data_IF_987478188317
#
_entry.id   IF_987478188317
#
_cell.length_a   1.000
_cell.length_b   1.000
_cell.length_c   1.000
_cell.angle_alpha   90.00
_cell.angle_beta   90.00
_cell.angle_gamma   90.00
#
_symmetry.space_group_name_H-M   'P 1'
#
loop_
_entity.id
_entity.type
_entity.pdbx_description
1 polymer ?
#
# COMPACT_ATOMS: atom_id res chain seq x y z
N UNK A 1 -22.79 8.75 -25.58
CA UNK A 1 -22.29 7.19 -25.35
C UNK A 1 -21.22 7.11 -24.36
N UNK A 2 -21.73 6.37 -24.01
CA UNK A 2 -20.76 6.58 -22.91
C UNK A 2 -19.14 5.98 -23.16
N UNK A 3 -18.35 6.71 -22.46
CA UNK A 3 -16.86 6.72 -21.86
C UNK A 3 -16.35 5.79 -21.32
N UNK A 4 -16.02 4.73 -22.16
CA UNK A 4 -15.36 3.23 -21.61
C UNK A 4 -13.89 3.84 -20.59
N UNK A 5 -14.03 3.59 -19.37
CA UNK A 5 -13.53 3.99 -18.74
C UNK A 5 -11.73 3.63 -19.04
N UNK A 6 -10.55 4.11 -18.73
CA UNK A 6 -9.68 3.51 -18.85
C UNK A 6 -8.79 2.39 -18.42
N UNK A 7 -9.78 1.84 -16.80
CA UNK A 7 -9.50 0.48 -16.58
C UNK A 7 -10.18 -0.93 -17.21
N UNK A 8 -10.92 -0.45 -18.71
CA UNK A 8 -11.48 -1.48 -19.05
C UNK A 8 -10.28 -2.26 -20.43
N UNK A 9 -9.16 -1.06 -19.70
CA UNK A 9 -7.99 -1.42 -20.64
C UNK A 9 -7.55 -3.17 -20.20
N UNK A 10 -7.64 -3.75 -20.15
CA UNK A 10 -6.41 -5.57 -19.54
C UNK A 10 -5.18 -5.26 -19.07
N UNK A 11 -4.54 -4.55 -20.02
CA UNK A 11 -3.49 -4.37 -20.22
C UNK A 11 -2.89 -3.40 -19.17
N UNK A 12 -3.11 -2.12 -18.94
CA UNK A 12 -2.77 -0.95 -18.05
C UNK A 12 -3.51 -1.61 -16.62
N UNK A 13 -4.33 -2.06 -16.43
CA UNK A 13 -4.94 -1.97 -14.71
C UNK A 13 -3.85 -3.44 -14.48
N UNK A 14 -3.55 -4.45 -15.27
CA UNK A 14 -2.64 -5.45 -15.14
C UNK A 14 -0.98 -4.88 -14.57
N UNK A 15 -0.52 -4.03 -15.08
CA UNK A 15 0.62 -2.84 -15.06
C UNK A 15 0.52 -2.14 -13.71
N UNK A 16 -0.54 -1.51 -13.49
CA UNK A 16 -0.60 -0.89 -12.22
C UNK A 16 -1.22 -1.93 -11.00
N UNK A 17 -1.57 -2.94 -11.03
CA UNK A 17 -2.10 -4.31 -9.87
C UNK A 17 -0.28 -4.65 -9.70
N UNK A 18 0.17 -4.86 -10.71
CA UNK A 18 1.51 -5.50 -10.26
C UNK A 18 2.53 -3.89 -9.50
N UNK A 19 2.78 -3.07 -9.90
CA UNK A 19 3.34 -2.07 -9.35
C UNK A 19 2.74 -1.59 -7.66
N UNK A 20 1.36 -2.09 -7.62
CA UNK A 20 0.54 -1.83 -6.44
C UNK A 20 1.22 -3.26 -5.25
N UNK A 21 1.25 -3.92 -5.99
CA UNK A 21 1.40 -5.30 -5.30
C UNK A 21 3.07 -5.12 -4.62
N UNK A 22 3.66 -4.93 -5.54
CA UNK A 22 5.47 -4.48 -5.46
C UNK A 22 5.77 -3.09 -4.14
N UNK A 23 4.67 -2.46 -4.15
CA UNK A 23 4.52 -1.39 -3.51
C UNK A 23 4.51 -1.98 -1.85
N UNK A 24 2.94 -2.79 -1.50
CA UNK A 24 2.33 -3.38 -0.76
C UNK A 24 3.80 -4.24 0.12
N UNK A 25 4.57 -5.36 -0.77
CA UNK A 25 5.75 -6.04 -0.34
C UNK A 25 6.10 -5.51 0.38
N UNK A 26 7.37 -4.23 -0.50
CA UNK A 26 7.86 -3.21 0.50
C UNK A 26 7.52 -2.64 1.76
N UNK A 27 6.09 -1.64 1.33
CA UNK A 27 5.44 -1.79 2.69
C UNK A 27 5.76 -2.99 3.91
N UNK A 28 5.13 -4.30 3.97
CA UNK A 28 5.31 -4.83 4.51
C UNK A 28 6.68 -5.33 4.75
N UNK A 29 7.97 -5.40 3.76
CA UNK A 29 9.13 -5.68 4.52
C UNK A 29 9.53 -4.56 5.33
N UNK A 30 9.21 -3.31 4.98
CA UNK A 30 9.66 -2.11 6.19
C UNK A 30 8.71 -2.26 7.28
N UNK A 31 7.51 -2.75 7.54
CA UNK A 31 6.77 -2.74 8.54
C UNK A 31 7.23 -4.00 9.87
N UNK A 32 7.77 -4.51 8.75
CA UNK A 32 8.51 -6.14 9.62
C UNK A 32 10.08 -5.64 9.98
N UNK A 33 10.82 -4.83 9.51
CA UNK A 33 11.40 -4.59 10.08
C UNK A 33 11.51 -3.58 10.83
N UNK A 34 10.64 -2.47 10.77
CA UNK A 34 10.27 -1.51 11.99
C UNK A 34 9.34 -2.46 12.98
N UNK A 35 8.75 -3.11 13.12
CA UNK A 35 8.47 -3.82 13.78
C UNK A 35 9.31 -4.71 15.10
N UNK A 36 10.38 -5.49 14.28
CA UNK A 36 11.50 -5.89 15.05
C UNK A 36 12.43 -5.45 15.54
N UNK A 37 12.81 -4.20 15.14
CA UNK A 37 13.18 -2.97 16.15
C UNK A 37 12.29 -2.19 16.76
N UNK A 38 10.96 -2.07 17.10
CA UNK A 38 10.25 -1.58 18.10
C UNK A 38 10.45 -3.04 19.16
N UNK A 39 10.32 -4.02 18.73
CA UNK A 39 10.57 -5.52 19.82
C UNK A 39 11.84 -5.24 20.50
N UNK A 40 13.07 -5.11 19.66
CA UNK A 40 14.27 -4.99 21.06
C UNK A 40 14.21 -3.75 21.26
N UNK A 41 13.81 -2.47 20.89
CA UNK A 41 13.75 -1.20 22.20
C UNK A 41 13.37 -1.53 23.14
N UNK A 42 12.15 -2.12 22.77
CA UNK A 42 11.38 -2.04 24.02
C UNK A 42 11.32 -3.49 25.05
N UNK A 43 12.33 -4.39 24.44
CA UNK A 43 12.90 -5.48 24.78
C UNK A 43 14.20 -5.12 25.93
N UNK A 44 15.25 -4.02 25.33
CA UNK A 44 16.07 -3.29 26.26
C UNK A 44 15.58 -2.76 27.21
N UNK A 45 14.65 -1.43 27.39
CA UNK A 45 13.99 -0.54 28.04
C UNK A 45 13.37 -1.30 29.40
N UNK A 46 12.19 -2.47 28.91
CA UNK A 46 11.70 -2.90 29.75
C UNK A 46 11.76 -4.27 30.48
N UNK A 47 12.84 -5.22 29.93
CA UNK A 47 12.93 -6.65 29.72
C UNK A 47 12.14 -7.05 28.83
N UNK A 48 12.61 -8.52 28.79
CA UNK A 48 11.93 -9.81 27.33
C UNK A 48 10.92 -9.64 27.32
N UNK A 49 9.84 -9.45 26.57
CA UNK A 49 8.51 -9.08 26.42
C UNK A 49 8.37 -10.67 25.87
N UNK A 50 7.17 -10.90 26.98
CA UNK A 50 6.11 -12.57 26.48
C UNK A 50 5.82 -12.79 24.98
N UNK A 51 5.76 -13.72 24.89
CA UNK A 51 5.61 -14.33 23.07
C UNK A 51 4.19 -13.68 22.69
N UNK A 52 3.35 -13.44 23.31
CA UNK A 52 2.07 -13.07 23.13
C UNK A 52 2.07 -11.49 22.57
N UNK A 53 3.08 -10.56 23.69
CA UNK A 53 3.23 -9.11 23.39
C UNK A 53 3.89 -9.00 22.05
N UNK A 54 4.95 -9.92 22.22
CA UNK A 54 5.96 -9.91 20.79
C UNK A 54 4.73 -10.32 19.62
N UNK A 55 4.34 -10.77 19.34
CA UNK A 55 3.54 -11.13 18.31
C UNK A 55 2.33 -10.27 18.53
N UNK A 56 2.02 -9.58 19.42
CA UNK A 56 1.12 -8.38 18.83
C UNK A 56 1.19 -7.20 18.48
N UNK A 57 2.59 -7.06 18.87
CA UNK A 57 3.87 -5.93 18.68
C UNK A 57 3.78 -5.75 17.08
N UNK A 58 4.57 -7.19 16.60
CA UNK A 58 4.66 -7.52 15.42
C UNK A 58 3.77 -7.46 14.75
N UNK A 59 2.33 -8.24 14.57
CA UNK A 59 1.12 -7.98 13.90
C UNK A 59 0.66 -6.38 14.03
N UNK A 60 0.86 -5.83 15.26
CA UNK A 60 0.60 -4.60 14.98
C UNK A 60 1.15 -3.01 14.54
N UNK A 61 2.08 -3.02 14.57
CA UNK A 61 2.93 -2.59 13.60
C UNK A 61 2.96 -2.44 11.85
N UNK A 62 3.53 -4.33 12.09
CA UNK A 62 3.69 -4.04 10.39
C UNK A 62 1.94 -4.61 10.04
N UNK A 63 1.44 -4.48 10.14
CA UNK A 63 -0.46 -4.02 9.95
C UNK A 63 -0.59 -2.82 9.42
N UNK A 64 -0.26 -2.15 11.08
CA UNK A 64 -0.78 -0.40 10.67
C UNK A 64 0.19 -0.38 9.36
N UNK A 65 1.99 -0.57 9.01
CA UNK A 65 2.51 -0.14 7.89
C UNK A 65 1.60 -0.25 6.70
N UNK A 66 1.71 -1.85 6.61
CA UNK A 66 0.68 -2.45 5.85
C UNK A 66 -0.73 -1.64 5.18
N UNK A 67 -1.56 -0.63 6.09
CA UNK A 67 -2.50 -0.52 5.93
C UNK A 67 -2.02 0.50 5.55
N UNK A 68 -1.68 1.33 5.46
CA UNK A 68 -0.97 2.97 5.61
C UNK A 68 -0.34 2.98 4.26
N UNK A 69 0.29 2.10 3.53
CA UNK A 69 0.50 1.04 2.33
C UNK A 69 -0.37 0.73 1.21
N UNK A 70 -1.46 0.38 1.85
CA UNK A 70 -2.41 -0.35 0.88
C UNK A 70 -3.37 0.99 0.73
N UNK A 71 -3.78 1.75 2.15
CA UNK A 71 -4.39 3.29 1.29
C UNK A 71 -3.70 3.79 0.66
N UNK A 72 -2.51 4.57 0.70
CA UNK A 72 -1.50 5.15 -0.49
C UNK A 72 -1.84 4.60 -1.52
N UNK A 73 -1.80 3.22 -1.71
CA UNK A 73 -2.03 2.57 -3.01
C UNK A 73 -2.94 2.89 -4.01
N UNK A 74 -4.29 2.54 -3.22
CA UNK A 74 -5.87 2.69 -3.17
C UNK A 74 -5.94 4.04 -3.83
N UNK A 75 -5.45 5.34 -3.20
CA UNK A 75 -5.62 6.49 -3.37
C UNK A 75 -5.06 6.95 -5.11
N UNK A 76 -3.67 6.36 -5.03
CA UNK A 76 -2.83 6.52 -6.66
C UNK A 76 -3.90 5.87 -7.96
N UNK A 77 -4.48 4.72 -7.60
CA UNK A 77 -5.73 4.05 -8.15
C UNK A 77 -6.96 4.37 -9.01
N UNK A 78 -7.33 5.44 -7.61
CA UNK A 78 -8.20 6.27 -7.90
C UNK A 78 -7.97 7.42 -8.42
N UNK A 79 -6.92 8.08 -8.63
CA UNK A 79 -6.51 9.19 -9.19
C UNK A 79 -6.36 8.88 -10.71
N UNK A 80 -6.39 7.67 -11.11
CA UNK A 80 -5.19 7.51 -12.43
C UNK A 80 -6.67 7.21 -13.52
N UNK A 81 -7.83 7.09 -13.42
CA UNK A 81 -9.18 6.63 -13.59
C UNK A 81 -9.74 8.19 -14.36
N UNK A 82 -8.35 8.78 -15.06
CA UNK A 82 -8.43 9.74 -16.19
C UNK A 82 -10.01 10.19 -16.50
N UNK A 83 -10.85 11.03 -15.54
CA UNK A 83 -11.66 12.17 -16.01
C UNK A 83 -11.42 13.54 -17.02
N UNK A 84 -9.93 13.87 -17.48
CA UNK A 84 -9.86 14.99 -17.09
C UNK A 84 -8.27 14.61 -18.81
N UNK A 85 -8.49 13.59 -19.75
CA UNK A 85 -7.84 13.32 -20.54
C UNK A 85 -8.13 13.33 -21.89
N UNK A 86 -9.93 13.44 -21.74
CA UNK A 86 -10.99 13.40 -22.46
C UNK A 86 -11.33 14.94 -23.06
N UNK A 87 -10.15 15.90 -23.56
CA UNK A 87 -10.32 17.10 -24.59
C UNK A 87 -10.05 16.93 -25.79
N UNK A 88 -11.32 15.91 -26.64
CA UNK A 88 -11.73 15.86 -28.13
C UNK A 88 -11.00 17.51 -29.19
N UNK A 89 -9.60 17.06 -29.61
CA UNK A 89 -8.86 18.20 -30.05
C UNK A 89 -10.05 18.36 -31.53
N UNK A 90 -11.21 18.24 -31.52
CA UNK A 90 -12.44 18.91 -32.57
C UNK A 90 -12.71 20.20 -32.54
N UNK A 91 -12.57 20.62 -31.18
CA UNK A 91 -13.56 22.21 -30.92
C UNK A 91 -12.24 23.15 -31.01
N UNK A 92 -10.98 22.68 -32.32
CA UNK A 92 -10.15 24.14 -33.32
C UNK A 92 -11.15 24.21 -34.13
#
# INVERSE_FOLDING_TARGET
MGSMSRLDDPEYARFAWRRFRRLLGWSGAIGLVASLLAVWLVGEAYGALGWVATLAMIGGVTGSVLMAGALMGLTFLSSGTGHDEAIDPRDL
#
